data_IF_711904258693
#
_entry.id   IF_711904258693
#
_cell.length_a   1.000
_cell.length_b   1.000
_cell.length_c   1.000
_cell.angle_alpha   90.00
_cell.angle_beta   90.00
_cell.angle_gamma   90.00
#
_symmetry.space_group_name_H-M   'P 1'
#
loop_
_entity.id
_entity.type
_entity.pdbx_description
1 polymer ?
#
# COMPACT_ATOMS: atom_id res chain seq x y z
N UNK A 1 -15.50 19.45 5.20
CA UNK A 1 -13.80 20.09 4.74
C UNK A 1 -13.80 18.89 3.51
N UNK A 2 -13.10 20.61 2.64
CA UNK A 2 -12.80 20.24 1.09
C UNK A 2 -11.40 19.64 1.07
N UNK A 3 -10.99 18.22 0.63
CA UNK A 3 -9.50 17.97 0.18
C UNK A 3 -9.25 17.17 -0.90
N UNK A 4 -8.04 17.20 -1.79
CA UNK A 4 -8.13 15.91 -2.41
C UNK A 4 -6.95 14.71 -1.77
N UNK A 5 -7.21 13.75 -2.62
CA UNK A 5 -6.68 12.28 -2.61
C UNK A 5 -5.90 12.34 -3.81
N UNK A 6 -4.51 11.82 -3.82
CA UNK A 6 -3.39 11.96 -5.27
C UNK A 6 -3.09 9.99 -4.86
N UNK A 7 -3.86 9.28 -5.35
CA UNK A 7 -2.92 8.03 -5.33
C UNK A 7 -3.33 6.98 -6.36
N UNK A 8 -2.55 5.53 -5.89
CA UNK A 8 -2.84 4.89 -7.21
C UNK A 8 -4.21 3.75 -6.79
N UNK A 9 -4.68 3.60 -8.09
CA UNK A 9 -5.60 2.72 -7.96
C UNK A 9 -5.91 1.98 -8.62
N UNK A 10 -5.40 0.84 -8.05
CA UNK A 10 -4.66 -0.91 -9.26
C UNK A 10 -4.50 -1.37 -8.21
N UNK A 11 -4.44 -2.73 -8.25
CA UNK A 11 -4.18 -4.11 -7.84
C UNK A 11 -3.23 -4.35 -6.92
N UNK A 12 -2.33 -3.50 -7.35
CA UNK A 12 -1.41 -3.59 -6.51
C UNK A 12 -1.21 -3.34 -4.79
N UNK A 13 0.24 -3.30 -4.09
CA UNK A 13 0.24 -2.86 -2.39
C UNK A 13 -0.29 -1.39 -2.36
N UNK A 14 0.26 -0.43 -2.93
CA UNK A 14 0.06 0.77 -3.05
C UNK A 14 -1.70 1.16 -3.61
N UNK A 15 -2.18 0.74 -4.24
CA UNK A 15 -3.67 0.37 -4.36
C UNK A 15 -4.75 0.04 -3.02
N UNK A 16 -4.44 -1.18 -3.08
CA UNK A 16 -4.46 -2.16 -1.60
C UNK A 16 -5.22 -1.03 -0.68
N UNK A 17 -3.74 0.12 -0.10
CA UNK A 17 -3.91 1.01 0.87
C UNK A 17 -4.93 2.25 0.45
N UNK A 18 -4.90 2.63 -1.06
CA UNK A 18 -5.39 3.54 -1.50
C UNK A 18 -6.60 3.46 -1.45
N UNK A 19 -7.64 2.36 -1.71
CA UNK A 19 -9.20 2.07 -2.13
C UNK A 19 -9.81 1.66 -0.72
N UNK A 20 -8.38 0.80 0.65
CA UNK A 20 -9.31 1.34 1.68
C UNK A 20 -9.29 2.43 2.28
N UNK A 21 -8.61 3.54 1.95
CA UNK A 21 -8.48 4.59 2.57
C UNK A 21 -9.65 5.48 1.87
N UNK A 22 -9.94 5.35 0.44
CA UNK A 22 -11.26 5.90 -0.04
C UNK A 22 -12.39 5.66 0.54
N UNK A 23 -11.87 4.29 0.85
CA UNK A 23 -13.35 2.94 1.47
C UNK A 23 -13.81 3.55 2.57
N UNK A 24 -13.00 4.28 3.66
CA UNK A 24 -13.33 4.89 4.82
C UNK A 24 -13.72 6.41 4.67
N UNK A 25 -13.46 6.69 3.77
CA UNK A 25 -13.77 8.36 3.35
C UNK A 25 -15.40 7.97 2.85
N UNK A 26 -15.39 7.13 2.02
CA UNK A 26 -16.85 6.75 1.58
C UNK A 26 -17.97 6.71 2.54
N UNK A 27 -17.46 5.80 3.37
CA UNK A 27 -18.24 4.89 5.08
C UNK A 27 -18.56 6.77 5.33
N UNK A 28 -17.26 7.45 5.97
CA UNK A 28 -17.47 8.67 6.38
C UNK A 28 -18.48 9.91 5.97
N UNK A 29 -19.24 9.52 4.70
CA UNK A 29 -19.92 10.50 3.58
C UNK A 29 -18.74 11.75 3.32
N UNK A 30 -17.63 11.63 2.95
CA UNK A 30 -16.80 12.43 2.58
C UNK A 30 -16.71 12.62 1.41
N UNK A 31 -16.77 13.43 0.24
CA UNK A 31 -16.57 13.16 -1.01
C UNK A 31 -14.66 14.31 -1.30
N UNK A 32 -13.62 13.76 -1.64
CA UNK A 32 -12.55 14.48 -1.57
C UNK A 32 -12.60 14.09 -3.24
N UNK A 33 -11.62 15.41 -4.16
CA UNK A 33 -11.14 15.02 -5.64
C UNK A 33 -10.23 14.03 -5.63
N UNK A 34 -10.37 13.06 -6.43
CA UNK A 34 -9.43 11.98 -6.53
C UNK A 34 -9.15 12.05 -8.06
N UNK A 35 -7.50 12.22 -7.54
CA UNK A 35 -6.32 11.62 -8.63
C UNK A 35 -5.66 10.95 -8.85
N UNK A 36 -5.53 10.35 -9.99
CA UNK A 36 -4.73 8.58 -10.33
C UNK A 36 -3.17 9.68 -9.75
N UNK A 37 -2.64 8.38 -9.37
CA UNK A 37 -1.10 8.87 -9.28
C UNK A 37 -0.43 7.77 -10.68
N UNK A 38 -1.15 7.26 -11.09
CA UNK A 38 -0.97 6.75 -12.48
C UNK A 38 -1.11 6.80 -13.54
N UNK A 39 -0.97 6.93 -14.97
CA UNK A 39 -1.86 6.96 -15.89
C UNK A 39 -2.90 5.84 -16.40
N UNK A 40 -2.79 4.60 -15.50
CA UNK A 40 -3.46 3.16 -16.07
C UNK A 40 -4.77 3.41 -15.76
N UNK A 41 -5.34 2.85 -16.14
CA UNK A 41 -7.07 2.75 -15.97
C UNK A 41 -7.03 2.47 -14.56
N UNK A 42 -8.03 2.48 -13.41
CA UNK A 42 -8.83 2.40 -12.73
C UNK A 42 -9.10 0.69 -12.08
N UNK A 43 -8.43 0.07 -11.59
CA UNK A 43 -8.32 -1.51 -11.53
C UNK A 43 -8.88 -1.69 -10.28
N UNK A 44 -10.04 -2.49 -10.12
CA UNK A 44 -10.63 -2.95 -8.87
C UNK A 44 -10.61 -4.59 -8.66
N UNK A 45 -10.08 -4.98 -10.32
CA UNK A 45 -10.05 -6.45 -9.63
C UNK A 45 -9.82 -7.51 -9.40
N UNK A 46 -8.94 -6.93 -7.68
CA UNK A 46 -8.43 -7.57 -7.07
C UNK A 46 -9.17 -7.61 -5.81
N UNK A 47 -10.75 -6.50 -5.91
CA UNK A 47 -11.27 -6.17 -4.54
C UNK A 47 -12.94 -6.84 -4.91
N UNK A 48 -13.04 -7.11 -4.00
CA UNK A 48 -14.88 -6.89 -4.00
C UNK A 48 -15.17 -6.23 -2.88
N UNK A 49 -15.65 -4.96 -4.00
CA UNK A 49 -16.42 -3.80 -3.45
C UNK A 49 -17.88 -3.72 -4.17
N UNK A 50 -18.69 -3.35 -3.28
CA UNK A 50 -20.30 -2.75 -3.75
C UNK A 50 -20.17 -1.41 -4.66
N UNK A 51 -21.04 -1.79 -5.55
CA UNK A 51 -21.25 -1.27 -6.91
C UNK A 51 -21.06 0.57 -6.35
N UNK A 52 -21.94 0.60 -5.36
CA UNK A 52 -21.89 2.17 -5.27
C UNK A 52 -20.75 2.68 -4.56
N UNK A 53 -19.80 2.04 -4.50
CA UNK A 53 -18.69 2.20 -3.85
C UNK A 53 -17.34 2.88 -5.35
N UNK A 54 -17.80 1.60 -5.93
CA UNK A 54 -17.01 1.63 -7.42
C UNK A 54 -17.66 3.35 -8.05
N UNK A 55 -18.87 3.37 -8.17
CA UNK A 55 -20.04 4.48 -8.85
C UNK A 55 -19.07 5.92 -7.83
N UNK A 56 -19.15 5.78 -6.74
CA UNK A 56 -18.74 6.91 -6.03
C UNK A 56 -17.07 7.58 -6.31
N UNK A 57 -15.91 6.36 -6.10
CA UNK A 57 -14.77 6.46 -6.59
C UNK A 57 -14.44 6.76 -8.03
N UNK A 58 -15.44 6.64 -9.17
CA UNK A 58 -15.06 6.82 -10.69
C UNK A 58 -16.01 8.27 -10.39
N UNK A 59 -16.63 9.38 -9.59
CA UNK A 59 -17.79 10.22 -9.46
C UNK A 59 -16.38 10.99 -9.57
N UNK A 60 -15.94 11.00 -8.36
CA UNK A 60 -15.12 11.63 -7.47
C UNK A 60 -13.77 12.08 -8.29
N UNK A 61 -13.65 10.70 -9.15
CA UNK A 61 -12.14 11.10 -10.26
C UNK A 61 -12.62 12.02 -10.77
N UNK A 62 -14.11 11.23 -12.06
CA UNK A 62 -14.51 12.11 -13.14
C UNK A 62 -14.49 14.05 -12.60
N UNK A 63 -15.02 14.25 -11.73
CA UNK A 63 -15.32 15.71 -11.24
C UNK A 63 -13.88 16.29 -10.37
N UNK A 64 -13.12 15.73 -10.36
CA UNK A 64 -11.76 16.27 -9.60
C UNK A 64 -11.57 17.47 -10.15
N UNK A 65 -10.90 17.50 -11.62
CA UNK A 65 -10.88 19.10 -11.23
C UNK A 65 -11.67 20.13 -11.47
N UNK A 66 -13.01 19.91 -12.08
CA UNK A 66 -14.26 20.61 -11.72
C UNK A 66 -14.40 21.26 -10.73
N UNK A 67 -14.19 20.78 -9.48
CA UNK A 67 -14.13 20.98 -8.03
C UNK A 67 -13.09 21.51 -7.06
N UNK A 68 -11.84 21.03 -7.94
CA UNK A 68 -10.08 21.05 -6.93
C UNK A 68 -9.68 22.26 -7.37
N UNK A 69 -8.91 23.31 -6.35
CA UNK A 69 -8.57 24.31 -6.99
C UNK A 69 -6.99 24.30 -5.91
N UNK A 70 -5.87 24.79 -5.65
CA UNK A 70 -4.94 24.55 -5.12
C UNK A 70 -5.23 24.87 -3.92
N UNK A 71 -5.48 25.77 -3.50
CA UNK A 71 -5.53 25.93 -1.75
C UNK A 71 -6.40 24.92 -1.48
N UNK A 72 -6.72 23.81 -1.46
CA UNK A 72 -7.37 22.58 -0.94
C UNK A 72 -6.09 21.76 -0.71
N UNK A 73 -5.97 21.29 0.50
CA UNK A 73 -5.11 20.65 0.88
C UNK A 73 -4.65 18.85 0.11
N UNK A 74 -3.69 18.12 -0.53
CA UNK A 74 -4.04 16.83 -1.10
C UNK A 74 -3.35 16.08 -0.03
N UNK A 75 -4.15 14.64 -0.13
CA UNK A 75 -3.17 14.05 0.54
C UNK A 75 -2.47 12.66 -0.50
N UNK A 76 -1.35 12.64 -0.64
CA UNK A 76 -0.55 12.36 -1.76
C UNK A 76 -0.36 10.64 -1.15
N UNK A 77 -0.43 9.46 -1.58
CA UNK A 77 0.02 7.85 -1.46
C UNK A 77 0.70 7.78 -2.30
N UNK A 78 2.75 7.56 -2.47
CA UNK A 78 3.40 7.39 -3.21
C UNK A 78 4.63 6.88 -2.72
N UNK A 79 5.31 6.81 -3.61
CA UNK A 79 7.05 7.14 -3.58
C UNK A 79 7.95 8.19 -3.33
N UNK A 80 8.82 8.71 -2.29
CA UNK A 80 9.06 9.84 -2.98
C UNK A 80 9.68 10.20 -3.97
N UNK A 81 10.39 9.81 -4.77
CA UNK A 81 10.61 10.30 -6.02
C UNK A 81 9.89 11.22 -6.98
N UNK A 82 8.56 10.69 -7.06
CA UNK A 82 7.41 11.21 -7.35
C UNK A 82 6.59 12.70 -6.73
N UNK A 83 6.88 12.76 -5.59
CA UNK A 83 6.51 13.18 -4.49
C UNK A 83 5.75 14.72 -4.89
N UNK A 84 6.64 15.66 -5.37
CA UNK A 84 6.79 16.71 -6.03
C UNK A 84 5.26 16.76 -7.09
N UNK A 85 5.06 16.11 -7.31
CA UNK A 85 3.74 16.19 -8.68
C UNK A 85 2.28 16.56 -7.81
N UNK A 86 2.20 17.85 -7.06
CA UNK A 86 1.03 17.95 -6.52
C UNK A 86 0.10 18.69 -7.50
N UNK A 87 -0.86 18.88 -6.85
CA UNK A 87 -2.22 19.64 -7.53
C UNK A 87 -2.08 20.65 -6.68
N UNK A 88 -2.06 20.83 -5.53
CA UNK A 88 -2.20 21.99 -4.30
C UNK A 88 -0.81 22.65 -3.71
N UNK A 89 -0.99 23.80 -3.50
CA UNK A 89 -0.08 24.62 -2.23
C UNK A 89 0.45 23.79 -1.49
N UNK A 90 -0.16 22.99 -0.45
CA UNK A 90 -0.23 21.94 0.65
C UNK A 90 -0.35 20.45 0.48
N UNK A 91 0.43 19.78 0.60
CA UNK A 91 0.66 18.64 0.62
C UNK A 91 1.16 17.42 1.71
N UNK A 92 -0.01 16.74 2.12
CA UNK A 92 0.84 15.77 3.10
C UNK A 92 0.87 14.13 2.18
N UNK A 93 2.38 13.85 2.58
CA UNK A 93 2.96 12.91 1.47
C UNK A 93 2.68 11.56 3.21
N UNK A 94 2.17 10.57 2.80
CA UNK A 94 2.04 9.19 2.89
C UNK A 94 2.92 8.28 2.04
N UNK A 95 3.70 7.64 2.71
CA UNK A 95 5.12 7.08 1.93
C UNK A 95 5.60 5.53 2.76
N UNK A 96 5.94 4.77 1.76
CA UNK A 96 6.90 3.72 2.15
C UNK A 96 8.13 3.96 1.97
N UNK A 97 8.90 3.63 2.78
CA UNK A 97 10.67 3.89 2.58
C UNK A 97 10.84 2.56 3.08
N UNK A 98 11.65 1.36 2.26
CA UNK A 98 12.10 0.45 2.60
C UNK A 98 14.00 0.20 2.59
N UNK A 99 14.18 1.46 2.58
CA UNK A 99 16.00 1.42 2.80
C UNK A 99 16.34 2.17 3.87
N UNK A 100 17.51 1.96 4.24
CA UNK A 100 18.08 2.11 5.59
C UNK A 100 18.70 3.21 5.53
N UNK A 101 18.74 4.09 4.78
CA UNK A 101 19.22 5.21 3.92
C UNK A 101 18.32 6.38 3.44
N UNK A 102 18.49 7.59 3.70
CA UNK A 102 17.57 8.38 2.58
C UNK A 102 18.70 8.98 1.57
N UNK A 103 18.51 9.69 0.41
CA UNK A 103 19.45 10.13 -0.33
C UNK A 103 19.54 11.67 0.16
N UNK A 104 20.02 12.51 -0.49
CA UNK A 104 20.43 13.98 -0.44
C UNK A 104 18.85 14.34 -1.35
N UNK A 105 18.84 13.54 -2.76
CA UNK A 105 17.34 13.88 -3.70
C UNK A 105 16.50 13.84 -2.72
N UNK A 106 15.91 12.79 -2.06
CA UNK A 106 15.08 12.40 -1.27
C UNK A 106 14.70 12.99 -0.32
N UNK A 107 15.61 13.76 0.03
CA UNK A 107 15.62 13.95 1.41
C UNK A 107 15.06 15.99 0.53
N UNK A 108 15.53 16.21 -0.11
CA UNK A 108 15.20 17.89 -0.77
C UNK A 108 13.56 17.34 -1.24
N UNK A 109 13.04 16.48 -2.05
CA UNK A 109 11.87 16.19 -2.23
C UNK A 109 11.29 15.80 -1.20
N UNK A 110 11.14 15.78 -0.10
CA UNK A 110 10.46 15.56 0.97
C UNK A 110 10.16 16.88 1.72
N UNK A 111 10.94 17.94 1.45
CA UNK A 111 11.20 19.22 2.10
C UNK A 111 9.54 19.98 1.63
N UNK A 112 9.10 19.27 0.61
CA UNK A 112 8.16 20.13 -0.14
C UNK A 112 6.69 19.33 0.46
N UNK A 113 6.46 18.83 1.15
CA UNK A 113 5.14 18.03 2.15
C UNK A 113 5.55 18.15 3.92
N UNK A 114 3.90 17.95 4.22
CA UNK A 114 3.94 17.26 5.51
C UNK A 114 4.35 15.66 5.07
N UNK A 115 5.22 15.00 6.01
CA UNK A 115 5.52 13.49 5.89
C UNK A 115 5.00 12.37 6.73
N UNK A 116 3.97 11.57 6.27
CA UNK A 116 3.58 10.19 7.10
C UNK A 116 4.35 9.31 6.39
N UNK A 117 4.80 8.27 7.99
CA UNK A 117 5.34 6.96 7.45
C UNK A 117 4.20 6.48 8.28
N UNK A 118 4.62 5.04 7.92
CA UNK A 118 3.51 3.98 8.55
C UNK A 118 4.79 2.97 9.46
N UNK A 119 5.92 3.36 9.65
CA UNK A 119 6.67 2.22 10.63
C UNK A 119 7.63 3.02 11.23
N UNK A 120 7.75 2.38 12.11
CA UNK A 120 8.68 3.51 13.49
C UNK A 120 10.23 3.21 12.77
N UNK A 121 10.53 2.00 12.05
CA UNK A 121 11.83 1.81 11.68
C UNK A 121 11.68 2.95 10.38
N UNK A 122 11.25 3.55 9.40
CA UNK A 122 10.61 4.86 8.68
C UNK A 122 11.35 5.79 9.14
N UNK A 123 10.33 5.70 10.08
CA UNK A 123 10.59 7.38 11.05
C UNK A 123 11.95 7.75 11.84
N UNK A 124 12.67 6.26 12.02
CA UNK A 124 13.68 6.35 12.71
C UNK A 124 14.86 6.84 11.59
N UNK A 125 14.75 6.31 10.00
CA UNK A 125 15.52 6.63 9.60
C UNK A 125 15.46 7.62 8.64
N UNK A 126 14.24 8.45 9.16
CA UNK A 126 14.23 10.40 8.75
C UNK A 126 14.07 11.19 9.62
N UNK A 127 14.51 10.83 10.71
CA UNK A 127 14.73 11.41 11.82
C UNK A 127 16.35 10.94 12.03
N UNK A 128 16.94 10.55 11.39
CA UNK A 128 18.69 10.38 11.11
C UNK A 128 19.01 11.19 9.74
N UNK A 129 18.03 11.55 9.08
CA UNK A 129 18.37 12.22 7.78
C UNK A 129 18.04 13.81 8.56
N UNK A 130 17.50 14.08 9.39
CA UNK A 130 16.87 15.22 10.30
C UNK A 130 15.25 16.01 9.32
N UNK A 131 14.73 14.37 8.72
CA UNK A 131 13.52 15.05 8.13
C UNK A 131 12.47 14.75 9.29
N UNK A 132 11.44 15.45 9.26
CA UNK A 132 10.64 15.48 10.44
C UNK A 132 9.30 14.34 9.51
N UNK A 133 8.51 13.77 10.65
CA UNK A 133 7.60 13.01 10.10
C UNK A 133 6.94 12.26 11.19
N UNK A 134 5.42 12.16 10.58
CA UNK A 134 4.48 11.45 11.60
C UNK A 134 4.29 10.21 11.24
N UNK A 135 3.95 9.19 12.42
CA UNK A 135 4.07 7.70 12.42
C UNK A 135 2.31 7.85 12.25
N UNK A 136 2.03 7.40 11.01
CA UNK A 136 0.67 6.62 11.22
C UNK A 136 0.62 5.09 10.44
N UNK A 137 0.30 4.25 11.59
CA UNK A 137 0.55 2.70 11.32
C UNK A 137 -0.77 2.51 10.27
N UNK A 138 -0.79 1.47 8.99
CA UNK A 138 -1.64 0.92 8.81
C UNK A 138 -2.59 0.37 9.34
N UNK A 139 -4.16 0.45 9.12
CA UNK A 139 -5.62 -0.23 9.17
C UNK A 139 -5.30 -1.49 8.58
N UNK A 140 -6.33 -2.80 9.48
CA UNK A 140 -6.58 -4.16 9.07
C UNK A 140 -7.81 -3.72 8.19
N UNK A 141 -7.73 -4.74 7.19
CA UNK A 141 -8.98 -4.95 6.23
C UNK A 141 -9.75 -6.14 7.09
N UNK A 142 -10.58 -5.71 7.60
CA UNK A 142 -11.67 -7.07 8.28
C UNK A 142 -12.87 -7.50 7.37
N UNK A 143 -12.46 -6.97 5.98
CA UNK A 143 -13.58 -7.58 5.50
C UNK A 143 -12.95 -8.78 4.63
N UNK A 144 -11.67 -8.59 4.17
CA UNK A 144 -11.10 -9.30 3.31
C UNK A 144 -10.37 -10.52 4.34
N UNK A 145 -9.68 -9.81 5.54
CA UNK A 145 -8.99 -11.17 6.35
C UNK A 145 -10.33 -11.41 7.74
N UNK A 146 -11.24 -12.23 7.48
CA UNK A 146 -12.22 -12.87 8.23
C UNK A 146 -11.82 -14.01 9.28
N UNK A 147 -11.69 -14.20 10.14
CA UNK A 147 -11.42 -15.71 11.10
C UNK A 147 -12.39 -16.39 10.51
N UNK A 148 -11.85 -17.52 10.42
CA UNK A 148 -12.72 -18.18 9.90
C UNK A 148 -12.70 -20.17 10.64
N UNK A 149 -13.30 -20.71 10.87
CA UNK A 149 -13.42 -21.80 11.68
C UNK A 149 -12.97 -23.22 10.34
N UNK A 150 -12.73 -22.40 9.56
CA UNK A 150 -12.14 -23.92 8.22
C UNK A 150 -10.62 -24.57 9.26
N UNK A 151 -10.71 -25.59 8.97
CA UNK A 151 -9.84 -26.03 9.19
C UNK A 151 -8.80 -26.75 7.51
N UNK A 152 -7.90 -26.09 7.64
CA UNK A 152 -7.17 -25.91 6.00
C UNK A 152 -6.12 -27.21 6.52
N UNK A 153 -5.60 -28.15 6.01
CA UNK A 153 -4.30 -29.18 6.21
C UNK A 153 -4.95 -30.19 7.50
N UNK A 154 -6.34 -30.68 7.48
CA UNK A 154 -6.44 -31.34 8.89
C UNK A 154 -5.80 -32.86 8.80
N UNK A 155 -4.93 -32.79 8.49
CA UNK A 155 -4.16 -34.27 7.96
C UNK A 155 -2.85 -34.55 9.19
N UNK A 156 -2.45 -33.83 10.00
CA UNK A 156 -2.24 -33.24 11.25
C UNK A 156 -0.66 -32.98 10.64
N UNK A 157 -0.29 -32.90 9.33
CA UNK A 157 1.17 -32.59 8.99
C UNK A 157 1.07 -30.96 9.15
N UNK A 158 2.43 -30.32 9.76
CA UNK A 158 2.75 -28.80 10.00
C UNK A 158 3.24 -28.07 8.42
N UNK A 159 2.24 -27.39 8.16
CA UNK A 159 2.37 -26.57 6.59
C UNK A 159 3.24 -25.57 7.27
N UNK A 160 4.49 -25.01 6.40
CA UNK A 160 5.00 -24.02 6.16
C UNK A 160 4.78 -23.54 5.14
N UNK A 161 3.63 -21.54 5.01
CA UNK A 161 3.90 -20.74 3.66
C UNK A 161 4.78 -19.97 3.39
N UNK A 162 5.17 -20.05 2.14
CA UNK A 162 6.09 -18.85 1.47
C UNK A 162 4.57 -17.70 0.34
N UNK A 163 4.56 -16.95 0.30
CA UNK A 163 3.86 -16.38 -0.56
C UNK A 163 4.29 -15.11 -1.02
N UNK A 164 3.99 -14.40 -2.19
CA UNK A 164 4.11 -12.98 -2.47
C UNK A 164 4.96 -13.20 -3.88
N UNK A 165 5.44 -12.39 -4.08
CA UNK A 165 6.42 -12.12 -5.68
C UNK A 165 7.67 -12.62 -5.63
N UNK A 166 8.06 -13.12 -6.74
CA UNK A 166 8.98 -14.19 -6.87
C UNK A 166 10.32 -13.05 -7.37
N UNK A 167 10.87 -12.66 -6.37
CA UNK A 167 11.83 -11.98 -6.12
C UNK A 167 13.20 -12.36 -5.36
N UNK A 168 14.28 -11.40 -6.30
CA UNK A 168 16.01 -12.44 -5.60
C UNK A 168 15.64 -11.25 -3.95
N UNK A 169 15.50 -10.36 -3.71
CA UNK A 169 15.19 -10.13 -2.30
C UNK A 169 14.62 -10.44 -1.53
N UNK A 170 13.74 -11.44 -2.07
CA UNK A 170 12.89 -12.11 -0.72
C UNK A 170 13.46 -13.83 -0.32
N UNK A 171 14.60 -13.89 -0.99
CA UNK A 171 15.09 -15.29 -1.15
C UNK A 171 14.46 -16.32 -1.28
N UNK A 172 13.48 -16.43 -2.11
CA UNK A 172 12.64 -17.96 -2.48
C UNK A 172 13.59 -19.47 -2.49
N UNK A 173 14.38 -19.01 -3.10
CA UNK A 173 15.07 -20.06 -3.66
C UNK A 173 15.79 -20.99 -2.54
N UNK A 174 16.60 -19.81 -1.29
CA UNK A 174 17.52 -20.32 -0.38
C UNK A 174 16.43 -20.76 0.76
N UNK A 175 15.59 -20.03 0.87
CA UNK A 175 13.85 -20.64 1.91
C UNK A 175 13.97 -21.97 1.41
N UNK A 176 13.66 -22.24 0.20
CA UNK A 176 13.04 -24.13 -0.21
C UNK A 176 14.42 -24.69 -0.49
N UNK A 177 15.50 -24.45 -0.35
CA UNK A 177 16.98 -25.60 -0.50
C UNK A 177 16.95 -25.81 0.82
N UNK A 178 16.79 -24.55 2.05
CA UNK A 178 17.18 -24.27 3.51
C UNK A 178 15.80 -26.00 4.28
N UNK A 179 14.67 -25.37 3.85
CA UNK A 179 13.28 -26.60 3.84
C UNK A 179 13.72 -27.86 3.68
N UNK A 180 13.95 -27.91 2.23
CA UNK A 180 14.09 -29.54 1.85
C UNK A 180 15.43 -29.84 2.52
N UNK A 181 16.25 -29.25 2.69
CA UNK A 181 17.75 -29.83 3.70
C UNK A 181 17.05 -30.41 5.31
N UNK A 182 16.12 -29.36 5.92
CA UNK A 182 15.77 -29.95 6.99
C UNK A 182 14.43 -31.02 7.30
N UNK A 183 13.88 -30.26 6.57
CA UNK A 183 12.49 -31.14 6.46
C UNK A 183 12.15 -31.99 5.33
N UNK A 184 12.74 -32.38 4.30
CA UNK A 184 12.23 -32.91 3.17
C UNK A 184 11.69 -34.46 3.03
N UNK A 185 12.44 -35.42 4.01
CA UNK A 185 12.14 -36.27 4.31
C UNK A 185 11.11 -36.72 5.25
N UNK A 186 11.10 -35.74 5.90
CA UNK A 186 9.75 -35.82 7.08
C UNK A 186 8.83 -35.60 6.38
N UNK A 187 7.60 -36.78 6.68
CA UNK A 187 6.39 -36.52 5.89
C UNK A 187 5.34 -36.06 6.62
N UNK A 188 5.55 -35.13 8.29
CA UNK A 188 5.08 -34.78 8.72
C UNK A 188 5.08 -33.33 8.57
N UNK A 189 6.27 -32.60 8.17
CA UNK A 189 5.86 -31.82 7.56
C UNK A 189 5.57 -31.38 6.28
N UNK A 190 5.08 -30.10 5.14
CA UNK A 190 4.74 -29.95 4.05
C UNK A 190 5.54 -28.03 4.13
N UNK A 191 5.56 -27.94 2.63
CA UNK A 191 5.64 -26.34 2.16
C UNK A 191 4.81 -26.35 1.19
N UNK A 192 3.93 -24.67 1.19
CA UNK A 192 2.94 -24.51 0.05
C UNK A 192 3.76 -23.45 -0.26
N UNK A 193 3.95 -23.39 -1.78
CA UNK A 193 4.55 -21.82 -2.53
C UNK A 193 3.64 -21.57 -3.00
N UNK A 194 3.08 -20.29 -2.61
CA UNK A 194 2.31 -19.34 -3.80
C UNK A 194 3.17 -18.32 -4.12
N UNK A 195 3.56 -18.39 -5.04
CA UNK A 195 4.89 -17.59 -5.58
C UNK A 195 4.23 -16.88 -7.04
N UNK A 196 4.57 -15.82 -7.52
CA UNK A 196 4.22 -15.73 -8.92
C UNK A 196 5.01 -14.26 -9.59
N UNK A 197 5.77 -14.60 -10.74
CA UNK A 197 6.51 -13.85 -11.24
C UNK A 197 5.68 -12.84 -11.38
N UNK A 198 5.78 -11.03 -11.50
CA UNK A 198 4.68 -10.04 -11.46
C UNK A 198 5.80 -9.07 -12.81
N UNK A 199 6.67 -9.33 -13.07
CA UNK A 199 7.02 -8.61 -14.33
C UNK A 199 7.71 -10.02 -15.74
#
# INVERSE_FOLDING_TARGET
MQFAVHVPLNSLSFGQVSFNLLYEFYKMGLNPSIFKASDQQIDFSAYDFEQEFIDWVVKNHNEAFLRHNRNIPTIRLWHINDSIRSYSNKQILLTFHETDQITPIEANLLKNSEVCVTSKYTKEVFSNAGINSSLIHLGFDSRHFKQTNKKYFDDGRITFNICGKYEKRKHHTKIVKAWIKKFGKDKRYSLQCALHNAF
#
